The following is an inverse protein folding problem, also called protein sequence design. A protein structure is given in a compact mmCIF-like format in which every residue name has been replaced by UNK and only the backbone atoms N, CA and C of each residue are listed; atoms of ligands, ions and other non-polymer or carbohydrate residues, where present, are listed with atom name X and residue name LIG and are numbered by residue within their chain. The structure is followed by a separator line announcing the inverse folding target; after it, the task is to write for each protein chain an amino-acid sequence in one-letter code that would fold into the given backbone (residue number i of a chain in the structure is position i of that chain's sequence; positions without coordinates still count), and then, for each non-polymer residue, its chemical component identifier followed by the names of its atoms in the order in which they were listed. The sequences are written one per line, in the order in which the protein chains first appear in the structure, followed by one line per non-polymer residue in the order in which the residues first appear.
data_IF_682064653217
#
_entry.id   IF_682064653217
#
_cell.length_a   1.000
_cell.length_b   1.000
_cell.length_c   1.000
_cell.angle_alpha   90.00
_cell.angle_beta   90.00
_cell.angle_gamma   90.00
#
_symmetry.space_group_name_H-M   'P 1'
#
loop_
_entity.id
_entity.type
_entity.pdbx_description
1 polymer ?
#
# COMPACT_ATOMS: atom_id res chain seq x y z
N UNK A 1 12.57 33.88 28.44
CA UNK A 1 13.18 33.49 26.94
C UNK A 1 13.60 32.70 26.93
N UNK A 2 13.19 31.70 25.74
CA UNK A 2 13.92 30.52 25.56
C UNK A 2 15.71 30.71 25.93
N UNK A 3 17.04 29.68 26.70
CA UNK A 3 18.06 30.05 26.74
C UNK A 3 18.49 29.80 25.28
N UNK A 4 20.04 30.27 25.24
CA UNK A 4 20.56 30.06 23.93
C UNK A 4 20.75 28.51 24.06
N UNK A 5 21.49 28.47 24.78
CA UNK A 5 22.30 26.52 24.63
C UNK A 5 20.21 26.18 24.31
N UNK A 6 19.37 26.20 24.72
CA UNK A 6 18.41 25.77 23.98
C UNK A 6 18.05 25.66 22.74
N UNK A 7 18.35 26.74 22.03
CA UNK A 7 18.03 27.15 20.88
C UNK A 7 19.14 26.33 19.98
N UNK A 8 20.33 25.73 20.33
CA UNK A 8 21.64 25.65 20.02
C UNK A 8 20.98 23.40 20.03
N UNK A 9 20.62 23.15 21.03
CA UNK A 9 19.83 22.34 21.07
C UNK A 9 19.04 21.95 20.33
N UNK A 10 18.19 22.51 20.06
CA UNK A 10 17.16 22.95 18.43
C UNK A 10 17.50 22.58 17.62
N UNK A 11 18.53 23.62 17.17
CA UNK A 11 19.05 23.39 15.76
C UNK A 11 19.90 22.03 15.70
N UNK A 12 20.50 21.35 16.79
CA UNK A 12 21.06 20.42 16.25
C UNK A 12 20.23 19.17 16.38
N UNK A 13 19.08 18.96 16.97
CA UNK A 13 18.03 18.58 16.92
C UNK A 13 17.44 17.98 15.35
N UNK A 14 17.64 19.41 14.86
CA UNK A 14 16.90 19.44 13.20
C UNK A 14 17.94 19.40 12.81
N UNK A 15 19.14 19.64 12.42
CA UNK A 15 20.17 18.97 12.11
C UNK A 15 20.19 17.20 11.64
N UNK A 16 20.04 16.69 12.85
CA UNK A 16 20.05 15.29 13.10
C UNK A 16 18.51 14.86 12.25
N UNK A 17 17.85 15.09 12.14
CA UNK A 17 16.13 15.00 11.78
C UNK A 17 16.23 15.10 10.12
N UNK A 18 16.83 15.95 9.96
CA UNK A 18 16.93 16.67 8.62
C UNK A 18 18.58 15.44 7.54
N UNK A 19 19.45 14.66 8.56
CA UNK A 19 20.22 13.67 7.77
C UNK A 19 19.23 12.27 7.71
N UNK A 20 18.67 12.05 8.78
CA UNK A 20 17.65 11.11 9.62
C UNK A 20 16.62 11.01 7.87
N UNK A 21 16.44 11.89 7.59
CA UNK A 21 15.00 12.32 6.83
C UNK A 21 15.68 12.19 5.45
N UNK A 22 16.44 12.83 4.79
CA UNK A 22 17.62 12.32 3.92
C UNK A 22 17.87 10.76 3.50
N UNK A 23 18.48 10.45 4.42
CA UNK A 23 18.62 8.71 4.36
C UNK A 23 17.74 7.86 4.33
N UNK A 24 16.76 7.93 5.02
CA UNK A 24 15.27 7.40 4.69
C UNK A 24 14.90 7.63 3.39
N UNK A 25 14.71 8.74 2.62
CA UNK A 25 14.41 9.73 1.16
C UNK A 25 15.19 8.18 0.27
N UNK A 26 16.68 8.26 0.17
CA UNK A 26 17.35 7.59 -0.35
C UNK A 26 16.91 5.91 -0.39
N UNK A 27 16.78 5.45 0.87
CA UNK A 27 16.72 4.19 0.76
C UNK A 27 14.89 3.89 0.79
N UNK A 28 13.94 4.72 0.65
CA UNK A 28 12.80 4.74 -0.04
C UNK A 28 12.61 4.73 -1.40
N UNK A 29 13.53 5.50 -1.71
CA UNK A 29 14.11 5.36 -3.80
C UNK A 29 14.39 3.79 -4.09
N UNK A 30 15.53 3.39 -3.55
CA UNK A 30 16.04 2.18 -3.68
C UNK A 30 15.14 0.81 -3.44
N UNK A 31 14.25 0.81 -2.49
CA UNK A 31 12.81 0.42 -2.87
C UNK A 31 12.31 0.28 -3.59
N UNK A 32 11.88 1.37 -3.96
CA UNK A 32 10.46 1.41 -5.22
C UNK A 32 11.33 1.07 -6.34
N UNK A 33 12.62 1.59 -6.74
CA UNK A 33 13.06 0.86 -7.80
C UNK A 33 12.84 -0.67 -8.18
N UNK A 34 13.29 -1.10 -6.97
CA UNK A 34 13.25 -2.85 -6.70
C UNK A 34 12.28 -3.25 -6.73
N UNK A 35 10.91 -2.64 -6.03
CA UNK A 35 9.44 -2.69 -6.51
C UNK A 35 9.34 -3.23 -8.19
N UNK A 36 9.16 -1.96 -8.49
CA UNK A 36 9.24 -1.21 -9.76
C UNK A 36 9.80 -2.24 -10.79
N UNK A 37 11.02 -2.90 -10.53
CA UNK A 37 11.78 -3.93 -11.53
C UNK A 37 11.28 -5.38 -11.42
N UNK A 38 10.25 -5.72 -10.29
CA UNK A 38 9.83 -7.01 -9.73
C UNK A 38 8.23 -6.68 -10.59
N UNK A 39 7.77 -5.96 -10.70
CA UNK A 39 6.36 -5.37 -11.36
C UNK A 39 7.03 -6.12 -12.70
N UNK A 40 7.49 -5.56 -13.22
CA UNK A 40 7.96 -5.39 -15.00
C UNK A 40 8.69 -6.65 -14.90
N UNK A 41 9.44 -7.50 -14.17
CA UNK A 41 9.54 -8.84 -14.45
C UNK A 41 8.43 -9.47 -14.51
N UNK A 42 7.47 -9.35 -13.53
CA UNK A 42 6.16 -10.19 -13.39
C UNK A 42 5.16 -10.05 -14.80
N UNK A 43 5.43 -8.92 -15.39
CA UNK A 43 4.42 -8.65 -16.61
C UNK A 43 4.30 -9.27 -17.46
N UNK A 44 5.17 -10.18 -18.44
CA UNK A 44 5.28 -10.82 -19.56
C UNK A 44 4.73 -12.40 -19.15
N UNK A 45 4.64 -12.78 -17.59
CA UNK A 45 3.67 -13.95 -16.98
C UNK A 45 2.75 -13.73 -17.11
N UNK A 46 2.02 -12.75 -16.72
CA UNK A 46 0.63 -12.29 -16.39
C UNK A 46 0.16 -11.99 -17.38
N UNK A 47 0.65 -11.68 -18.23
CA UNK A 47 -0.02 -11.46 -19.95
C UNK A 47 -0.13 -12.66 -20.69
N UNK A 48 0.47 -13.56 -20.31
CA UNK A 48 0.61 -15.15 -21.64
C UNK A 48 -0.43 -15.68 -20.47
N UNK A 49 -0.31 -15.84 -18.66
CA UNK A 49 -1.52 -16.37 -18.63
C UNK A 49 -2.82 -15.71 -18.44
N UNK A 50 -3.17 -14.35 -18.66
CA UNK A 50 -3.98 -14.14 -19.32
C UNK A 50 -4.47 -14.36 -21.15
N UNK A 51 -3.30 -14.54 -21.56
CA UNK A 51 -4.08 -14.90 -23.15
C UNK A 51 -4.51 -16.50 -22.92
N UNK A 52 -3.58 -16.92 -22.36
CA UNK A 52 -4.16 -18.56 -21.89
C UNK A 52 -5.45 -18.80 -21.33
N UNK A 53 -5.83 -18.47 -20.92
CA UNK A 53 -6.87 -18.58 -19.96
C UNK A 53 -8.55 -17.55 -20.78
N UNK A 54 -8.05 -16.52 -21.81
CA UNK A 54 -8.71 -15.85 -22.70
C UNK A 54 -9.02 -17.08 -23.77
N UNK A 55 -8.13 -17.83 -23.89
CA UNK A 55 -8.50 -19.13 -25.09
C UNK A 55 -9.11 -20.13 -24.80
N UNK A 56 -8.84 -20.51 -22.80
CA UNK A 56 -9.55 -21.71 -22.29
C UNK A 56 -10.90 -21.44 -22.13
N UNK A 57 -11.66 -19.98 -21.51
CA UNK A 57 -12.47 -19.25 -21.22
C UNK A 57 -13.59 -19.44 -22.21
N UNK A 58 -13.40 -19.32 -23.92
CA UNK A 58 -13.97 -19.74 -25.04
C UNK A 58 -14.62 -20.88 -24.96
N UNK A 59 -13.79 -21.98 -24.91
CA UNK A 59 -13.99 -23.58 -25.07
C UNK A 59 -14.63 -24.09 -23.55
N UNK A 60 -14.48 -23.78 -22.57
CA UNK A 60 -15.13 -24.53 -21.75
C UNK A 60 -16.01 -23.31 -20.91
N UNK A 61 -17.40 -24.51 -20.39
CA UNK A 61 -18.27 -23.68 -19.86
C UNK A 61 -17.87 -23.06 -18.34
N UNK A 62 -17.62 -21.28 -18.82
CA UNK A 62 -17.17 -20.90 -17.09
C UNK A 62 -17.79 -20.87 -16.24
N UNK A 63 -19.26 -21.88 -16.06
CA UNK A 63 -19.71 -21.47 -14.74
C UNK A 63 -19.42 -22.99 -14.16
N UNK A 64 -18.36 -23.96 -14.75
CA UNK A 64 -18.11 -25.17 -14.16
C UNK A 64 -17.29 -24.86 -12.78
N UNK A 65 -16.62 -23.86 -13.16
CA UNK A 65 -15.67 -23.62 -11.96
C UNK A 65 -15.61 -23.00 -10.85
N UNK A 66 -15.61 -23.38 -9.73
CA UNK A 66 -16.15 -22.43 -8.56
C UNK A 66 -15.98 -20.96 -8.52
N UNK A 67 -14.67 -20.37 -8.43
CA UNK A 67 -14.39 -19.39 -8.55
C UNK A 67 -14.91 -18.02 -9.39
N UNK A 68 -15.50 -18.81 -10.80
CA UNK A 68 -15.91 -18.06 -11.98
C UNK A 68 -17.65 -17.96 -11.40
N UNK A 69 -18.60 -18.93 -10.74
CA UNK A 69 -19.49 -19.04 -10.22
C UNK A 69 -20.42 -17.70 -9.48
N UNK A 70 -21.19 -16.95 -10.13
CA UNK A 70 -21.82 -15.18 -9.15
C UNK A 70 -22.61 -16.67 -8.41
N UNK A 71 -22.44 -15.88 -6.83
CA UNK A 71 -23.16 -16.71 -5.59
C UNK A 71 -24.32 -15.34 -5.37
N UNK A 72 -25.40 -16.01 -5.29
CA UNK A 72 -26.84 -15.04 -4.42
C UNK A 72 -26.55 -15.08 -2.95
N UNK A 73 -25.38 -14.35 -2.79
CA UNK A 73 -25.02 -14.45 -0.94
C UNK A 73 -24.87 -13.46 -0.65
N UNK A 74 -24.99 -13.03 0.96
CA UNK A 74 -24.71 -11.36 1.79
C UNK A 74 -23.18 -11.13 2.46
N UNK A 75 -22.39 -12.49 2.12
CA UNK A 75 -21.28 -12.32 3.02
C UNK A 75 -20.14 -11.80 2.04
N UNK A 76 -19.67 -10.47 2.41
CA UNK A 76 -18.52 -9.92 1.56
C UNK A 76 -17.24 -10.02 2.63
N UNK A 77 -16.14 -10.42 1.86
CA UNK A 77 -14.64 -10.46 2.75
C UNK A 77 -14.17 -9.24 1.96
N UNK A 78 -13.64 -8.10 2.97
CA UNK A 78 -12.83 -7.29 2.64
C UNK A 78 -11.21 -7.22 2.57
N UNK A 79 -10.45 -7.82 1.55
CA UNK A 79 -8.78 -7.83 2.08
C UNK A 79 -7.82 -6.44 2.07
N UNK A 80 -7.85 -5.43 3.08
CA UNK A 80 -7.15 -4.88 3.30
C UNK A 80 -5.67 -4.66 3.20
N UNK A 81 -4.82 -3.70 2.58
CA UNK A 81 -3.35 -4.14 2.09
C UNK A 81 -3.23 -2.45 2.48
N UNK A 82 -2.77 -2.60 3.74
CA UNK A 82 -2.28 -1.36 4.15
C UNK A 82 -0.25 -1.71 4.79
N UNK A 83 0.41 -1.20 4.92
CA UNK A 83 1.83 -1.00 5.54
C UNK A 83 2.11 -1.58 6.57
N UNK A 84 3.22 -2.01 6.94
CA UNK A 84 3.82 -2.43 8.08
C UNK A 84 4.38 -1.26 9.10
N UNK A 85 4.91 -0.55 8.26
CA UNK A 85 5.76 0.78 8.91
C UNK A 85 5.11 1.62 8.59
N UNK A 86 5.12 2.80 9.00
CA UNK A 86 5.20 4.67 8.57
C UNK A 86 5.30 5.25 8.12
N UNK A 87 5.58 6.17 8.22
CA UNK A 87 6.28 7.57 8.17
C UNK A 87 6.13 7.78 6.13
N UNK A 88 4.71 7.21 5.57
CA UNK A 88 5.12 6.87 4.33
C UNK A 88 3.61 8.04 4.34
N UNK A 89 3.34 9.46 4.96
CA UNK A 89 2.80 10.06 4.26
C UNK A 89 1.06 9.64 4.77
N UNK A 90 0.01 9.93 4.02
CA UNK A 90 -1.23 9.92 3.60
C UNK A 90 -1.32 8.12 3.12
N UNK A 91 -0.36 7.37 2.74
CA UNK A 91 -0.46 5.82 2.28
C UNK A 91 -1.63 5.43 3.40
N UNK A 92 -1.18 4.74 4.24
CA UNK A 92 -2.19 3.73 5.11
C UNK A 92 -3.12 5.02 5.39
N UNK A 93 -3.60 6.17 5.67
CA UNK A 93 -4.89 6.64 6.26
C UNK A 93 -6.07 6.53 5.12
N UNK A 94 -5.51 6.64 3.99
CA UNK A 94 -6.32 6.58 2.86
C UNK A 94 -7.13 5.69 2.50
N UNK A 95 -5.56 4.15 2.37
CA UNK A 95 -6.95 2.81 2.45
C UNK A 95 -7.43 2.83 3.22
N UNK A 96 -7.33 3.31 4.81
CA UNK A 96 -8.16 2.89 5.83
C UNK A 96 -9.20 3.47 5.86
N UNK A 97 -9.45 4.68 5.98
CA UNK A 97 -11.04 5.83 5.57
C UNK A 97 -11.13 5.04 4.29
N UNK A 98 -11.17 4.61 3.23
CA UNK A 98 -11.68 4.12 2.03
C UNK A 98 -11.86 2.93 1.78
N UNK A 99 -11.19 1.77 2.80
CA UNK A 99 -11.86 0.33 3.87
C UNK A 99 -13.05 0.71 4.27
N UNK A 100 -12.91 1.70 5.20
CA UNK A 100 -13.97 2.25 6.32
C UNK A 100 -15.12 2.68 5.46
N UNK A 101 -14.84 3.74 4.62
CA UNK A 101 -16.69 4.26 3.55
C UNK A 101 -16.63 2.90 2.95
N UNK A 102 -16.52 1.83 2.28
CA UNK A 102 -16.52 0.29 1.87
C UNK A 102 -17.32 -0.14 2.47
N UNK A 103 -16.86 -0.61 3.89
CA UNK A 103 -16.99 -1.56 4.47
C UNK A 103 -18.88 -1.12 5.00
N UNK A 104 -19.03 0.15 5.18
CA UNK A 104 -20.45 0.96 6.19
C UNK A 104 -21.41 0.90 4.69
N UNK A 105 -20.92 1.18 3.84
CA UNK A 105 -21.53 1.26 1.96
C UNK A 105 -22.21 -0.73 2.19
N UNK A 106 -21.24 -1.55 2.51
CA UNK A 106 -21.71 -2.97 2.18
C UNK A 106 -23.08 -3.29 3.44
N UNK A 107 -22.91 -2.21 4.95
CA UNK A 107 -23.62 -2.84 5.65
C UNK A 107 -24.57 -2.27 5.54
N UNK A 108 -24.77 -0.72 5.16
CA UNK A 108 -26.32 -0.04 4.69
C UNK A 108 -26.65 -0.90 3.88
N UNK A 109 -26.51 -1.77 2.87
CA UNK A 109 -27.13 -2.83 2.06
C UNK A 109 -27.70 -3.72 2.72
N UNK A 110 -27.05 -4.01 4.18
CA UNK A 110 -27.69 -5.43 4.46
C UNK A 110 -26.69 -6.19 4.73
N UNK A 111 -25.34 -6.19 4.00
CA UNK A 111 -24.36 -7.03 3.58
C UNK A 111 -23.39 -6.92 5.06
N UNK A 112 -23.38 -8.74 5.40
CA UNK A 112 -22.07 -9.26 6.56
C UNK A 112 -20.74 -9.21 5.75
N UNK A 113 -19.86 -8.39 6.52
CA UNK A 113 -18.45 -7.70 6.02
C UNK A 113 -17.78 -8.15 6.89
N UNK A 114 -16.54 -9.30 6.79
CA UNK A 114 -15.79 -9.71 7.35
C UNK A 114 -14.56 -8.92 6.61
N UNK A 115 -13.56 -8.85 7.48
CA UNK A 115 -12.18 -8.24 7.08
C UNK A 115 -10.67 -9.06 7.11
N UNK A 116 -10.08 -9.14 5.98
CA UNK A 116 -8.87 -9.95 6.25
C UNK A 116 -7.67 -8.98 5.79
N UNK A 117 -6.66 -9.22 6.75
CA UNK A 117 -5.73 -7.45 6.26
C UNK A 117 -4.56 -7.60 6.48
N UNK A 118 -4.09 -7.57 5.34
CA UNK A 118 -2.61 -7.10 5.50
C UNK A 118 -1.76 -5.96 6.03
N UNK A 119 -0.45 -5.90 6.81
CA UNK A 119 -0.10 -5.08 6.81
C UNK A 119 -0.13 -4.82 8.19
N UNK A 120 0.61 -4.23 9.40
CA UNK A 120 0.47 -4.28 10.67
C UNK A 120 -0.68 -2.99 11.11
N UNK A 121 -0.23 -2.23 10.32
CA UNK A 121 -1.24 -0.48 10.18
C UNK A 121 -2.34 -0.59 10.35
N UNK A 122 -3.04 -1.18 9.37
CA UNK A 122 -4.40 -1.76 9.41
C UNK A 122 -4.87 -2.63 10.13
N UNK A 123 -4.04 -3.71 10.61
CA UNK A 123 -4.78 -4.42 11.83
C UNK A 123 -4.67 -3.55 12.88
N UNK A 124 -3.76 -2.77 13.63
CA UNK A 124 -3.56 -1.98 14.66
C UNK A 124 -4.92 -1.34 14.47
N UNK A 125 -5.69 -0.86 13.34
CA UNK A 125 -6.48 0.04 13.45
C UNK A 125 -7.62 -0.62 13.38
N UNK A 126 -8.04 -1.72 12.79
CA UNK A 126 -9.16 -2.39 12.76
C UNK A 126 -9.23 -3.20 14.11
N UNK A 127 -8.25 -3.79 14.65
CA UNK A 127 -8.53 -4.25 16.17
C UNK A 127 -9.58 -3.62 17.22
N UNK A 128 -9.16 -2.32 17.16
CA UNK A 128 -9.71 -1.41 17.51
C UNK A 128 -11.22 -1.16 17.79
N UNK A 129 -11.92 -1.86 16.54
CA UNK A 129 -13.19 -1.68 16.03
C UNK A 129 -14.17 -3.04 16.31
N UNK A 130 -15.41 -2.78 15.69
CA UNK A 130 -16.08 -3.47 16.16
C UNK A 130 -16.48 -4.64 14.80
N UNK A 131 -15.69 -4.52 13.82
CA UNK A 131 -15.63 -5.36 12.48
C UNK A 131 -14.81 -6.51 13.04
N UNK A 132 -15.41 -7.86 12.11
CA UNK A 132 -14.22 -8.80 12.29
C UNK A 132 -13.67 -9.60 11.81
N UNK A 133 -12.47 -9.42 12.16
CA UNK A 133 -10.98 -9.55 11.54
C UNK A 133 -11.07 -10.78 11.19
N UNK A 134 -11.42 -11.97 10.33
CA UNK A 134 -11.21 -13.11 9.65
C UNK A 134 -9.32 -13.70 9.51
N UNK A 135 -8.51 -12.94 9.55
CA UNK A 135 -7.22 -12.85 9.02
C UNK A 135 -6.31 -12.31 8.93
N UNK A 136 -5.12 -12.23 9.29
CA UNK A 136 -4.22 -11.06 9.60
C UNK A 136 -2.48 -11.63 9.05
N UNK A 137 -2.42 -11.18 7.72
CA UNK A 137 -1.09 -11.25 7.71
C UNK A 137 0.14 -9.89 7.61
N UNK A 138 0.98 -9.92 8.66
CA UNK A 138 1.83 -8.98 9.09
C UNK A 138 3.64 -9.58 8.97
N UNK A 139 4.31 -8.35 8.39
CA UNK A 139 5.95 -8.41 8.32
C UNK A 139 6.02 -8.60 6.42
N UNK A 140 4.82 -8.77 6.29
CA UNK A 140 4.75 -9.02 4.68
C UNK A 140 6.06 -8.45 3.58
N UNK A 141 5.87 -7.09 4.04
CA UNK A 141 6.29 -6.26 3.28
C UNK A 141 7.80 -5.97 3.57
N UNK A 142 8.46 -6.49 4.82
CA UNK A 142 10.08 -6.47 5.08
C UNK A 142 10.66 -7.34 3.71
N UNK A 143 10.37 -8.31 3.10
CA UNK A 143 10.81 -9.14 2.42
C UNK A 143 9.96 -9.74 1.64
N UNK A 144 9.01 -8.81 0.95
CA UNK A 144 8.12 -9.42 -0.50
C UNK A 144 8.46 -10.40 -1.06
N UNK A 145 8.05 -11.65 -1.40
CA UNK A 145 8.49 -13.00 -2.33
C UNK A 145 6.89 -13.56 -2.82
N UNK A 146 7.23 -14.46 -3.40
CA UNK A 146 5.61 -14.64 -4.14
C UNK A 146 5.00 -15.78 -3.43
N UNK A 147 5.60 -16.61 -2.39
CA UNK A 147 5.36 -17.47 -1.52
C UNK A 147 4.16 -16.58 -0.27
N UNK A 148 4.01 -15.41 -0.38
CA UNK A 148 3.50 -14.72 0.37
C UNK A 148 2.06 -14.18 -0.12
N UNK A 149 2.13 -14.42 -1.80
CA UNK A 149 0.98 -14.20 -2.60
C UNK A 149 0.38 -15.11 -2.60
N UNK A 150 1.17 -16.89 -2.41
CA UNK A 150 0.67 -17.99 -2.69
C UNK A 150 0.40 -18.67 -1.04
N UNK A 151 0.28 -17.85 0.35
CA UNK A 151 -0.46 -18.21 1.24
C UNK A 151 -1.06 -17.38 1.56
N UNK A 152 -1.60 -16.16 1.45
CA UNK A 152 -2.91 -14.92 0.81
C UNK A 152 -3.57 -15.42 0.10
N UNK A 153 -3.24 -15.61 -1.11
CA UNK A 153 -4.38 -16.30 -2.18
C UNK A 153 -5.06 -17.90 -2.12
N UNK A 154 -4.05 -18.52 -1.54
CA UNK A 154 -4.73 -19.59 -1.18
C UNK A 154 -5.59 -19.92 0.41
N UNK A 155 -5.09 -19.34 1.12
CA UNK A 155 -6.29 -18.92 1.80
C UNK A 155 -7.52 -18.17 1.29
N UNK A 156 -7.41 -17.07 0.72
CA UNK A 156 -8.67 -16.56 0.33
C UNK A 156 -9.79 -17.74 -0.60
N UNK A 157 -8.60 -18.38 -1.60
CA UNK A 157 -9.42 -19.28 -2.58
C UNK A 157 -9.94 -20.29 -2.13
N UNK A 158 -9.71 -20.96 -0.80
CA UNK A 158 -10.19 -22.31 0.13
C UNK A 158 -11.57 -21.45 0.90
N UNK A 159 -11.15 -19.99 1.10
CA UNK A 159 -12.39 -19.94 2.49
C UNK A 159 -13.30 -19.38 0.90
N UNK A 160 -13.15 -19.28 0.17
CA UNK A 160 -14.19 -19.02 -1.19
C UNK A 160 -15.03 -20.25 -1.51
N UNK A 161 -14.04 -20.98 -1.91
CA UNK A 161 -14.46 -22.70 -1.87
C UNK A 161 -15.49 -23.26 -1.05
N UNK A 162 -15.27 -22.90 -0.05
CA UNK A 162 -15.88 -23.46 1.35
C UNK A 162 -17.03 -22.64 1.28
N UNK A 163 -17.25 -21.98 0.91
CA UNK A 163 -18.71 -20.68 1.04
C UNK A 163 -18.30 -19.75 2.51
N UNK A 164 -17.35 -19.79 3.22
CA UNK A 164 -17.41 -18.77 4.16
C UNK A 164 -17.47 -17.50 3.96
N UNK A 165 -17.39 -17.11 2.47
CA UNK A 165 -17.72 -15.65 1.91
C UNK A 165 -18.51 -15.87 0.43
N UNK A 166 -18.88 -14.90 0.24
CA UNK A 166 -19.55 -14.98 -1.33
C UNK A 166 -19.46 -14.10 -2.33
N UNK A 167 -18.34 -13.00 -2.20
CA UNK A 167 -17.45 -11.90 -2.37
C UNK A 167 -16.59 -11.30 -1.76
N UNK A 168 -15.64 -11.25 -2.52
CA UNK A 168 -14.18 -11.24 -2.42
C UNK A 168 -13.77 -9.31 -2.73
N UNK A 169 -13.69 -8.72 -1.93
CA UNK A 169 -12.99 -6.82 -2.39
C UNK A 169 -11.59 -6.86 -1.63
N UNK A 170 -10.95 -6.26 -2.39
CA UNK A 170 -9.50 -5.86 -1.67
C UNK A 170 -9.38 -4.40 -2.08
N UNK A 171 -9.10 -3.89 -1.03
CA UNK A 171 -8.70 -2.32 -0.92
C UNK A 171 -7.00 -2.19 -0.72
N UNK A 172 -6.85 -1.35 -1.86
CA UNK A 172 -5.00 -0.84 -1.94
C UNK A 172 -4.71 0.20 -2.81
N UNK A 173 -3.35 0.38 -2.36
CA UNK A 173 -2.96 1.74 -3.13
C UNK A 173 -2.12 1.16 -4.82
N UNK A 174 -2.97 1.15 -5.65
CA UNK A 174 -2.01 1.51 -7.27
C UNK A 174 -0.86 2.36 -7.31
N UNK A 175 -0.35 1.87 -7.47
CA UNK A 175 0.91 2.28 -8.52
C UNK A 175 0.89 3.19 -9.26
N UNK A 176 0.46 4.71 -9.98
CA UNK A 176 0.76 5.57 -10.82
C UNK A 176 1.66 6.11 -11.18
N UNK A 177 2.81 6.36 -10.31
CA UNK A 177 3.83 7.34 -10.00
C UNK A 177 3.99 7.22 -8.67
N UNK A 178 5.65 8.02 -8.41
CA UNK A 178 6.64 7.91 -7.18
C UNK A 178 5.81 9.05 -5.96
N UNK A 179 4.74 10.09 -6.82
CA UNK A 179 3.89 10.82 -6.40
C UNK A 179 2.36 11.00 -5.95
N UNK A 180 2.44 10.02 -7.25
CA UNK A 180 0.56 9.89 -7.53
C UNK A 180 0.03 8.61 -6.86
N UNK A 181 -0.38 7.93 -5.93
CA UNK A 181 -1.07 7.05 -5.92
C UNK A 181 -2.68 6.32 -5.90
N UNK A 182 -3.33 5.88 -6.05
CA UNK A 182 -4.52 6.01 -5.72
C UNK A 182 -5.03 4.72 -5.40
N UNK A 183 -6.25 4.95 -4.01
CA UNK A 183 -6.82 3.78 -3.20
C UNK A 183 -7.43 3.58 -4.32
N UNK A 184 -7.98 2.09 -4.71
CA UNK A 184 -9.03 1.48 -5.39
C UNK A 184 -9.49 0.03 -4.00
N UNK A 185 -10.83 0.25 -4.93
CA UNK A 185 -11.67 -1.01 -4.21
C UNK A 185 -11.67 -1.96 -5.77
N UNK A 186 -11.01 -3.03 -5.45
CA UNK A 186 -11.39 -3.95 -6.73
C UNK A 186 -12.52 -4.83 -6.40
N UNK A 187 -13.08 -6.04 -7.13
CA UNK A 187 -13.73 -7.07 -6.60
C UNK A 187 -12.91 -8.32 -7.30
N UNK A 188 -11.91 -9.34 -6.74
CA UNK A 188 -11.83 -10.16 -7.03
C UNK A 188 -12.36 -11.66 -7.35
N UNK A 189 -13.45 -12.07 -6.16
CA UNK A 189 -14.09 -13.14 -6.20
C UNK A 189 -15.48 -13.02 -6.81
N UNK A 190 -16.68 -13.46 -7.38
CA UNK A 190 -16.36 -14.53 -8.57
C UNK A 190 -15.53 -13.39 -9.34
N UNK A 191 -14.84 -14.02 -9.68
CA UNK A 191 -13.64 -13.50 -10.86
C UNK A 191 -14.63 -12.88 -12.15
N UNK A 192 -14.98 -12.39 -12.76
CA UNK A 192 -15.55 -11.77 -13.55
C UNK A 192 -14.47 -11.99 -15.22
N UNK A 193 -14.92 -12.97 -15.58
CA UNK A 193 -13.95 -13.80 -16.61
C UNK A 193 -14.49 -13.34 -17.84
N UNK A 194 -15.45 -12.06 -18.24
CA UNK A 194 -15.63 -11.26 -19.58
C UNK A 194 -14.94 -10.10 -19.17
N UNK A 195 -14.81 -9.50 -18.14
CA UNK A 195 -13.66 -8.07 -17.46
C UNK A 195 -12.04 -8.96 -17.82
N UNK A 196 -11.83 -9.60 -16.98
CA UNK A 196 -10.31 -10.41 -16.66
C UNK A 196 -9.63 -11.07 -17.79
N UNK A 197 -10.57 -11.74 -18.74
CA UNK A 197 -10.16 -12.56 -19.50
C UNK A 197 -10.68 -11.95 -21.20
N UNK A 198 -11.26 -11.00 -21.68
CA UNK A 198 -11.82 -10.21 -22.53
C UNK A 198 -13.30 -10.82 -22.78
N UNK A 199 -14.05 -10.32 -23.51
CA UNK A 199 -15.43 -11.19 -24.02
C UNK A 199 -15.30 -11.74 -25.01
N UNK A 200 -15.91 -13.12 -25.88
CA UNK A 200 -15.80 -13.86 -26.59
C UNK A 200 -16.11 -13.09 -27.69
N UNK A 201 -14.84 -12.49 -28.11
CA UNK A 201 -15.09 -12.41 -29.75
C UNK A 201 -15.60 -13.13 -30.52
N UNK A 202 -16.58 -13.06 -31.27
CA UNK A 202 -17.30 -13.84 -32.14
C UNK A 202 -16.13 -14.19 -33.26
N UNK A 203 -15.51 -15.37 -33.69
CA UNK A 203 -15.10 -16.03 -35.04
C UNK A 203 -14.05 -14.80 -36.07
N UNK A 204 -13.09 -14.89 -35.78
CA UNK A 204 -12.47 -14.29 -36.55
C UNK A 204 -10.91 -13.96 -36.25
N UNK A 205 -9.92 -14.19 -35.10
CA UNK A 205 -8.91 -13.91 -34.83
C UNK A 205 -8.19 -15.09 -34.98
N UNK A 206 -7.27 -15.27 -35.77
CA UNK A 206 -6.50 -16.46 -36.18
C UNK A 206 -5.20 -16.76 -35.09
N UNK A 207 -5.80 -16.64 -33.63
CA UNK A 207 -4.37 -16.89 -32.01
C UNK A 207 -4.47 -18.32 -32.87
N UNK A 208 -3.14 -18.99 -32.79
CA UNK A 208 -2.82 -20.45 -32.78
C UNK A 208 -3.30 -21.26 -32.30
N UNK A 209 -4.54 -22.08 -32.57
CA UNK A 209 -4.85 -23.01 -31.26
C UNK A 209 -3.80 -23.66 -30.44
N UNK A 210 -3.61 -23.61 -29.41
CA UNK A 210 -2.69 -24.18 -28.18
C UNK A 210 -3.48 -25.75 -28.44
N UNK A 211 -2.58 -26.14 -27.95
CA UNK A 211 -3.19 -28.03 -28.16
C UNK A 211 -3.39 -27.91 -26.33
N UNK A 212 -4.29 -28.43 -26.19
CA UNK A 212 -4.56 -28.53 -24.62
C UNK A 212 -4.04 -29.93 -23.95
N UNK A 213 -2.92 -30.39 -22.52
CA UNK A 213 -2.87 -31.70 -22.32
C UNK A 213 -2.87 -31.45 -21.06
N UNK A 214 -3.96 -32.38 -20.04
CA UNK A 214 -4.61 -33.51 -20.22
C UNK A 214 -6.12 -32.89 -20.85
N UNK A 215 -7.10 -31.97 -20.68
CA UNK A 215 -8.24 -31.81 -21.19
C UNK A 215 -8.42 -30.25 -20.67
N UNK A 216 -9.14 -29.73 -21.51
CA UNK A 216 -9.19 -27.61 -21.20
C UNK A 216 -10.02 -27.54 -19.84
N UNK A 217 -11.16 -28.59 -19.09
CA UNK A 217 -11.34 -28.26 -17.92
C UNK A 217 -10.48 -28.59 -16.79
N UNK A 218 -9.49 -29.58 -16.77
CA UNK A 218 -8.57 -29.58 -15.81
C UNK A 218 -7.94 -29.01 -15.49
N UNK A 219 -7.19 -27.95 -16.81
CA UNK A 219 -6.24 -26.93 -17.06
C UNK A 219 -6.98 -25.71 -16.49
N UNK A 220 -8.23 -25.42 -16.72
CA UNK A 220 -9.04 -24.83 -16.01
C UNK A 220 -8.99 -24.35 -14.62
N UNK A 221 -8.90 -25.80 -13.99
CA UNK A 221 -9.03 -25.96 -12.55
C UNK A 221 -7.70 -25.57 -12.04
N UNK A 222 -6.75 -25.92 -12.61
CA UNK A 222 -5.54 -25.49 -12.02
C UNK A 222 -5.18 -24.22 -12.33
N UNK A 223 -5.45 -23.63 -13.66
CA UNK A 223 -4.93 -22.55 -13.77
C UNK A 223 -5.89 -20.68 -13.15
N UNK A 224 -6.60 -20.90 -13.17
CA UNK A 224 -7.62 -19.69 -12.18
C UNK A 224 -6.97 -19.52 -11.11
N UNK A 225 -7.05 -20.66 -10.24
CA UNK A 225 -6.47 -20.31 -8.83
C UNK A 225 -4.99 -19.71 -8.93
N UNK A 226 -4.18 -19.81 -9.88
CA UNK A 226 -2.84 -19.86 -9.71
C UNK A 226 -2.94 -18.33 -10.76
N UNK A 227 -3.91 -17.99 -11.70
CA UNK A 227 -4.36 -16.15 -11.86
C UNK A 227 -4.47 -15.65 -10.78
N UNK A 228 -5.41 -15.54 -9.72
CA UNK A 228 -5.87 -15.28 -8.62
C UNK A 228 -4.24 -14.99 -7.59
N UNK A 229 -3.63 -16.08 -7.69
CA UNK A 229 -2.25 -16.08 -6.99
C UNK A 229 -1.17 -15.04 -7.54
N UNK A 230 -1.39 -14.86 -8.76
CA UNK A 230 -0.32 -13.79 -9.68
C UNK A 230 -0.87 -12.70 -9.45
N UNK A 231 -2.28 -12.36 -9.66
CA UNK A 231 -2.86 -11.12 -8.94
C UNK A 231 -3.12 -10.75 -7.33
N UNK A 232 -3.01 -11.52 -6.52
CA UNK A 232 -2.73 -11.25 -5.53
C UNK A 232 -1.02 -10.88 -5.28
N UNK A 233 -0.12 -11.47 -5.82
CA UNK A 233 1.18 -11.01 -5.92
C UNK A 233 1.38 -9.29 -6.57
N UNK A 234 0.45 -9.78 -8.01
CA UNK A 234 0.60 -7.64 -8.32
C UNK A 234 0.30 -6.78 -7.50
N UNK A 235 -0.94 -7.23 -6.80
CA UNK A 235 -1.67 -6.22 -5.78
C UNK A 235 -0.58 -5.38 -4.68
N UNK A 236 -0.07 -6.84 -4.19
CA UNK A 236 1.37 -6.48 -2.82
C UNK A 236 2.52 -5.81 -3.45
N UNK A 237 2.77 -6.15 -4.90
CA UNK A 237 4.13 -5.33 -5.36
C UNK A 237 3.86 -3.69 -5.74
N UNK A 238 2.09 -3.82 -6.14
CA UNK A 238 2.10 -2.52 -6.18
C UNK A 238 1.36 -1.55 -4.91
N UNK A 239 1.05 -2.20 -4.13
CA UNK A 239 1.46 -1.51 -3.01
C UNK A 239 2.56 -1.23 -2.16
N UNK A 240 3.52 -2.28 -2.29
CA UNK A 240 4.56 -2.10 -1.86
C UNK A 240 5.27 -0.83 -2.70
N UNK A 241 5.57 -0.63 -3.92
CA UNK A 241 5.80 0.29 -4.93
C UNK A 241 4.84 1.66 -4.59
N UNK A 242 3.79 1.68 -4.36
CA UNK A 242 3.05 3.05 -3.96
C UNK A 242 3.45 3.04 -2.12
N UNK A 243 3.49 1.89 -1.57
CA UNK A 243 4.58 2.57 -0.10
C UNK A 243 5.88 3.08 -0.21
N UNK A 244 6.37 2.72 -0.86
CA UNK A 244 7.77 3.33 -0.91
C UNK A 244 7.60 4.96 -1.64
N UNK A 245 7.11 4.84 -2.74
CA UNK A 245 6.79 6.07 -4.03
C UNK A 245 6.22 7.30 -2.67
N UNK A 246 5.09 7.28 -1.34
CA UNK A 246 4.92 7.45 -0.62
C UNK A 246 5.75 8.14 0.52
N UNK A 247 6.62 7.20 0.77
CA UNK A 247 7.54 7.41 2.15
C UNK A 247 8.76 8.09 1.60
N UNK A 248 9.10 8.17 0.10
CA UNK A 248 10.00 8.79 -0.66
C UNK A 248 9.55 10.54 -0.39
N UNK A 249 8.38 10.80 -0.74
CA UNK A 249 7.71 12.09 -1.03
C UNK A 249 7.75 12.67 0.41
N UNK A 250 6.60 12.05 1.46
CA UNK A 250 6.82 12.10 2.72
C UNK A 250 8.88 12.99 3.02
N UNK A 251 9.41 11.42 3.09
CA UNK A 251 10.89 12.23 3.54
C UNK A 251 11.04 13.50 2.78
N UNK A 252 11.02 13.61 1.72
CA UNK A 252 11.58 14.76 1.15
C UNK A 252 10.72 16.07 1.47
N UNK A 253 9.75 16.17 1.57
CA UNK A 253 9.02 17.40 2.42
C UNK A 253 9.62 17.34 3.73
N UNK A 254 10.12 16.34 4.82
CA UNK A 254 10.31 16.53 6.06
C UNK A 254 11.88 17.18 6.13
N UNK A 255 12.15 16.81 4.97
CA UNK A 255 13.55 17.33 5.02
C UNK A 255 13.79 18.63 4.53
N UNK A 256 12.89 18.87 3.80
CA UNK A 256 12.80 20.26 3.44
C UNK A 256 12.28 21.45 4.01
N UNK A 257 11.09 20.92 5.11
CA UNK A 257 10.94 21.37 5.95
C UNK A 257 11.56 21.30 7.23
N UNK A 258 12.92 20.40 7.29
CA UNK A 258 13.62 20.55 8.67
C UNK A 258 14.57 21.79 8.28
N UNK A 259 15.05 21.93 6.99
CA UNK A 259 16.12 22.95 6.50
C UNK A 259 15.64 24.38 6.93
N UNK A 260 14.28 24.62 6.57
CA UNK A 260 13.40 26.12 6.77
C UNK A 260 13.54 26.07 8.72
N UNK A 261 13.15 24.94 9.26
CA UNK A 261 13.15 25.06 10.54
C UNK A 261 14.86 25.45 11.03
N UNK A 262 15.34 25.18 10.54
CA UNK A 262 17.14 25.18 10.73
C UNK A 262 17.81 26.86 10.78
N UNK A 263 16.90 27.37 9.13
CA UNK A 263 17.45 28.63 8.86
C UNK A 263 16.03 29.04 10.19
N UNK A 264 15.09 29.26 10.18
CA UNK A 264 14.63 29.91 11.25
C UNK A 264 15.28 30.14 12.39
N UNK A 265 15.66 29.12 13.01
CA UNK A 265 15.87 28.87 14.66
C UNK A 265 17.38 29.28 14.94
N UNK A 266 18.05 29.78 13.38
CA UNK A 266 19.50 30.16 13.79
C UNK A 266 19.26 31.69 13.65
N UNK A 267 18.41 31.79 13.08
CA UNK A 267 17.99 33.70 12.93
C UNK A 267 17.70 34.02 14.15
N UNK A 268 16.90 33.23 14.70
CA UNK A 268 16.11 33.54 15.91
C UNK A 268 17.81 33.81 17.26
N UNK A 269 18.20 32.67 17.20
CA UNK A 269 19.38 32.38 17.93
C UNK A 269 20.73 33.39 17.97
N UNK A 270 20.90 34.21 16.51
CA UNK A 270 21.62 35.26 16.43
C UNK A 270 21.20 36.08 17.31
N UNK A 271 19.68 36.87 16.81
CA UNK A 271 19.06 37.74 16.98
C UNK A 271 18.93 37.73 18.83
N UNK A 272 18.70 36.63 19.18
CA UNK A 272 18.80 36.61 21.19
C UNK A 272 19.97 36.42 21.33
N UNK A 273 21.55 36.02 21.02
CA UNK A 273 22.62 36.20 20.78
C UNK A 273 23.31 37.46 21.32
N UNK A 274 23.09 38.74 19.64
CA UNK A 274 22.98 39.74 20.20
C UNK A 274 22.27 40.68 21.03
N UNK A 275 21.40 40.31 21.46
CA UNK A 275 20.76 41.49 22.21
C UNK A 275 20.94 40.66 23.58
N UNK A 276 21.45 39.56 23.76
CA UNK A 276 21.89 39.24 25.34
C UNK A 276 23.76 40.12 25.70
N UNK A 277 24.23 39.50 24.73
CA UNK A 277 25.67 40.56 24.39
C UNK A 277 25.22 41.94 25.08
N UNK A 278 24.27 42.45 23.94
CA UNK A 278 24.28 44.13 24.29
C UNK A 278 24.00 44.60 25.52
N UNK A 279 23.00 43.30 26.36
CA UNK A 279 22.15 44.12 27.70
C UNK A 279 23.75 43.56 28.59
N UNK A 280 24.60 42.23 28.41
CA UNK A 280 25.46 42.59 28.90
C UNK A 280 26.63 43.54 29.25
N UNK A 281 27.00 43.79 27.90
CA UNK A 281 27.43 45.60 27.54
C UNK A 281 26.75 46.75 28.42
N UNK A 282 25.84 46.80 28.47
CA UNK A 282 24.71 47.47 28.90
C UNK A 282 25.10 47.57 30.51
N UNK A 283 24.72 46.60 30.71
CA UNK A 283 25.09 46.37 32.51
C UNK A 283 26.26 46.96 32.98
N UNK A 284 27.46 46.25 31.82
CA UNK A 284 28.77 46.71 32.50
C UNK A 284 28.62 48.15 32.34
N UNK A 285 28.27 48.61 31.37
CA UNK A 285 28.56 50.25 31.40
C UNK A 285 27.32 51.01 32.68
N UNK A 286 26.51 50.55 32.53
CA UNK A 286 25.53 51.27 33.87
C UNK A 286 26.18 50.68 35.12
N UNK A 287 26.90 49.78 35.63
CA UNK A 287 27.75 49.76 36.55
C UNK A 287 29.07 50.67 36.79
N UNK A 288 29.42 50.79 35.79
CA UNK A 288 30.82 51.61 35.65
C UNK A 288 30.52 52.88 35.82
N UNK A 289 28.69 53.63 35.33
CA UNK A 289 28.87 54.82 35.72
C UNK A 289 27.79 55.11 37.07
N UNK A 290 27.59 53.88 37.51
CA UNK A 290 27.10 53.86 38.83
C UNK A 290 27.96 54.25 40.08
N UNK A 291 29.46 53.84 39.37
CA UNK A 291 30.59 53.77 40.73
C UNK A 291 31.33 55.47 40.73
N UNK A 292 31.22 56.14 39.85
CA UNK A 292 31.81 57.42 39.80
C UNK A 292 30.40 58.31 40.49
#
# INVERSE_FOLDING_TARGET
MPSLQNLRRKIAAFKNTQKITKAMKMVAAAKLKRSQDRILAARPYAHKMRDVLNNLSQRVNRSSHPLLQKRVGKKIEVLVVTSDRGLCGGFNGNIVRKSTEFVRQCESQGLQVNLSIVGRKGRDYFRRRTWTIRQEWTGVFDKLSFEHALDIGGDLTDNFVKGTFDELYVVYNEFKSAIQQRVIVEKLFPVDAAAEFGAVQAEGTTGGSYLYEPDEAELLNVLVPKHFQIQAYRILLESAAAEHGARMAAMDGATRNAGELIKKVTLYYNKTRQAAITKELMDIVGGAEALK
#
